data_IF_420686709467
#
_entry.id   IF_420686709467
#
_cell.length_a   1.000
_cell.length_b   1.000
_cell.length_c   1.000
_cell.angle_alpha   90.00
_cell.angle_beta   90.00
_cell.angle_gamma   90.00
#
_symmetry.space_group_name_H-M   'P 1'
#
loop_
_entity.id
_entity.type
_entity.pdbx_description
1 polymer ?
#
# COMPACT_ATOMS: atom_id res chain seq x y z
N UNK A 1 7.07 -17.38 18.00
CA UNK A 1 7.63 -17.43 16.97
C UNK A 1 6.52 -16.29 16.14
N UNK A 2 7.36 -15.47 15.13
CA UNK A 2 6.03 -14.49 13.95
C UNK A 2 6.28 -15.21 13.10
N UNK A 3 4.89 -14.72 12.14
CA UNK A 3 5.01 -15.08 10.93
C UNK A 3 6.29 -14.63 10.12
N UNK A 4 6.80 -13.97 10.58
CA UNK A 4 8.25 -12.78 9.88
C UNK A 4 9.28 -14.33 10.00
N UNK A 5 9.49 -14.67 11.19
CA UNK A 5 10.51 -15.64 11.39
C UNK A 5 10.57 -17.30 10.77
N UNK A 6 9.42 -17.27 9.97
CA UNK A 6 9.07 -18.37 9.20
C UNK A 6 8.88 -17.84 7.69
N UNK A 7 9.37 -16.73 6.97
CA UNK A 7 9.59 -16.14 5.84
C UNK A 7 10.52 -16.41 5.11
N UNK A 8 10.74 -16.71 4.07
CA UNK A 8 12.39 -17.09 3.25
C UNK A 8 12.83 -15.48 2.71
N UNK A 9 11.71 -14.58 2.79
CA UNK A 9 11.53 -12.93 2.21
C UNK A 9 10.46 -12.46 2.82
N UNK A 10 10.72 -11.23 3.88
CA UNK A 10 9.64 -9.91 3.75
C UNK A 10 9.68 -9.12 3.08
N UNK A 11 8.87 -8.28 2.16
CA UNK A 11 8.59 -7.39 1.64
C UNK A 11 7.71 -6.46 2.19
N UNK A 12 8.51 -5.29 2.69
CA UNK A 12 7.89 -4.17 3.28
C UNK A 12 7.64 -2.91 2.36
N UNK A 13 6.99 -1.96 2.95
CA UNK A 13 6.54 -0.52 2.07
C UNK A 13 6.57 -1.15 0.69
N UNK A 14 5.45 -2.09 0.32
CA UNK A 14 5.43 -1.96 -1.08
C UNK A 14 6.46 -3.00 -2.03
N UNK A 15 7.30 -3.47 -1.15
CA UNK A 15 8.58 -4.08 -1.72
C UNK A 15 9.75 -2.91 -1.69
N UNK A 16 9.72 -1.95 -1.11
CA UNK A 16 10.79 -1.12 -1.08
C UNK A 16 11.79 -1.22 -0.45
N UNK A 17 11.75 -2.17 1.07
CA UNK A 17 12.05 -2.50 1.69
C UNK A 17 12.47 -3.99 1.94
N UNK A 18 13.49 -4.79 1.96
CA UNK A 18 13.33 -6.32 1.74
C UNK A 18 14.45 -6.96 2.48
N UNK A 19 13.89 -8.21 3.34
CA UNK A 19 14.61 -8.85 4.54
C UNK A 19 14.41 -10.06 3.70
N UNK A 20 15.57 -10.50 4.27
CA UNK A 20 15.46 -11.93 4.23
C UNK A 20 16.29 -12.86 5.37
N UNK A 21 15.67 -13.92 5.88
CA UNK A 21 16.43 -14.17 6.88
C UNK A 21 16.71 -13.58 8.07
N UNK A 22 15.81 -12.07 8.10
CA UNK A 22 16.07 -11.21 9.43
C UNK A 22 17.10 -10.09 9.04
N UNK A 23 17.65 -9.75 8.15
CA UNK A 23 18.22 -9.00 7.34
C UNK A 23 18.13 -7.67 6.15
N UNK A 24 18.22 -6.59 6.45
CA UNK A 24 17.79 -5.79 5.08
C UNK A 24 18.50 -6.29 4.20
N UNK A 25 18.24 -7.13 2.94
CA UNK A 25 19.01 -6.59 1.48
C UNK A 25 18.88 -5.81 0.80
N UNK A 26 17.86 -5.08 0.74
CA UNK A 26 17.79 -4.06 0.12
C UNK A 26 16.67 -2.97 0.35
N UNK A 27 17.28 -1.69 0.64
CA UNK A 27 16.11 -0.37 1.09
C UNK A 27 15.91 0.72 -0.35
N UNK A 28 15.38 1.22 -0.66
CA UNK A 28 15.14 2.37 -1.47
C UNK A 28 14.70 3.74 -0.78
N UNK A 29 15.43 4.39 -1.44
CA UNK A 29 15.67 5.50 -0.85
C UNK A 29 14.60 6.54 -1.53
N UNK A 30 13.67 7.10 -0.92
CA UNK A 30 12.38 8.20 -1.80
C UNK A 30 13.07 9.24 -2.32
N UNK A 31 13.79 9.97 -1.56
CA UNK A 31 15.06 11.12 -1.74
C UNK A 31 13.03 12.53 -1.92
N UNK A 32 12.11 12.47 -1.48
CA UNK A 32 11.37 13.28 -1.47
C UNK A 32 11.91 15.03 -2.04
N UNK A 33 11.14 15.53 -2.60
CA UNK A 33 11.35 17.16 -2.97
C UNK A 33 10.55 17.75 -1.95
N UNK A 34 11.10 18.90 -1.41
CA UNK A 34 10.81 19.64 -0.14
C UNK A 34 9.31 19.91 -0.32
N UNK A 35 8.95 20.79 -1.66
CA UNK A 35 7.94 21.16 -1.89
C UNK A 35 6.65 19.62 -1.71
N UNK A 36 6.87 18.99 -1.76
CA UNK A 36 5.99 17.66 -1.67
C UNK A 36 5.17 17.65 -0.39
N UNK A 37 6.49 17.83 0.79
CA UNK A 37 5.72 17.91 1.92
C UNK A 37 4.50 19.00 1.78
N UNK A 38 4.92 20.38 1.56
CA UNK A 38 3.62 21.64 1.59
C UNK A 38 2.70 21.33 0.58
N UNK A 39 2.80 20.56 -0.09
CA UNK A 39 1.44 20.26 -0.95
C UNK A 39 0.89 19.08 -0.30
N UNK A 40 1.18 17.86 0.18
CA UNK A 40 0.53 17.56 1.21
C UNK A 40 -0.44 18.08 2.59
N UNK A 41 0.41 18.96 3.05
CA UNK A 41 0.08 19.63 3.86
C UNK A 41 -0.92 20.67 3.72
N UNK A 42 -1.15 20.88 2.81
CA UNK A 42 -2.05 21.70 2.12
C UNK A 42 -3.10 20.84 1.88
N UNK A 43 -3.06 19.88 1.29
CA UNK A 43 -4.33 18.84 1.15
C UNK A 43 -5.07 18.63 2.50
N UNK A 44 -3.81 19.48 3.54
CA UNK A 44 -4.76 18.56 4.78
C UNK A 44 -5.42 19.40 5.00
N UNK A 45 -4.92 21.05 5.18
CA UNK A 45 -5.44 22.00 5.39
C UNK A 45 -6.49 22.50 4.35
N UNK A 46 -6.91 22.42 3.20
CA UNK A 46 -7.95 22.32 2.30
C UNK A 46 -9.42 21.16 2.50
N UNK A 47 -9.06 20.00 2.78
CA UNK A 47 -9.95 18.86 3.20
C UNK A 47 -10.92 19.32 3.88
N UNK A 48 -12.47 18.70 3.27
CA UNK A 48 -13.61 19.41 3.97
C UNK A 48 -13.95 17.90 5.43
N UNK A 49 -12.93 17.35 5.67
CA UNK A 49 -13.61 16.22 6.62
C UNK A 49 -12.78 16.88 7.68
N UNK A 50 -13.92 17.34 8.47
CA UNK A 50 -13.92 18.05 9.92
C UNK A 50 -12.98 16.92 11.11
N UNK A 51 -12.53 16.16 10.82
CA UNK A 51 -12.05 15.59 12.34
C UNK A 51 -10.19 14.73 11.77
N UNK A 52 -9.08 15.40 12.62
CA UNK A 52 -7.92 14.71 11.97
C UNK A 52 -7.25 14.81 13.48
N UNK A 53 -6.28 13.42 12.96
CA UNK A 53 -5.71 12.82 14.71
C UNK A 53 -4.67 12.64 14.27
N UNK A 54 -3.41 13.57 15.24
CA UNK A 54 -2.30 13.56 15.19
C UNK A 54 -1.77 13.82 13.63
N UNK A 55 -0.45 13.38 13.49
CA UNK A 55 0.26 13.22 12.50
C UNK A 55 -0.19 12.54 11.33
N UNK A 56 -0.19 13.55 10.19
CA UNK A 56 -0.50 12.90 8.47
C UNK A 56 0.42 12.58 7.49
N UNK A 57 1.73 12.87 7.19
CA UNK A 57 2.43 12.07 7.45
C UNK A 57 3.73 11.35 7.63
N UNK A 58 3.79 9.92 7.06
CA UNK A 58 4.56 9.85 7.71
C UNK A 58 5.30 8.43 7.02
N UNK A 59 6.71 9.07 6.95
CA UNK A 59 7.98 8.38 6.05
C UNK A 59 8.32 7.03 6.55
N UNK A 60 8.34 6.15 5.75
CA UNK A 60 8.90 4.81 5.27
C UNK A 60 10.21 4.67 4.96
N UNK A 61 10.50 3.59 4.93
CA UNK A 61 11.75 2.80 3.71
C UNK A 61 11.00 3.32 2.46
N UNK A 62 11.40 4.20 1.08
CA UNK A 62 11.20 3.91 -0.14
C UNK A 62 9.65 4.41 -0.36
N UNK A 63 9.05 4.86 0.98
CA UNK A 63 7.56 4.96 0.64
C UNK A 63 7.38 6.79 1.66
N UNK A 64 6.00 7.85 1.50
CA UNK A 64 5.59 8.06 2.38
C UNK A 64 3.91 7.47 2.78
N UNK A 65 3.66 7.14 3.44
CA UNK A 65 1.81 7.10 4.45
C UNK A 65 1.39 8.13 4.32
N UNK A 66 0.84 8.60 3.63
CA UNK A 66 0.29 9.91 3.56
C UNK A 66 -2.00 9.76 4.21
N UNK A 67 -2.33 10.68 4.71
CA UNK A 67 -3.66 9.93 5.34
C UNK A 67 -3.94 11.24 6.01
N UNK A 68 -5.21 11.80 5.01
CA UNK A 68 -6.33 13.14 5.41
C UNK A 68 -6.97 13.04 7.39
N UNK A 69 -7.39 11.53 7.68
CA UNK A 69 -7.70 11.71 9.23
C UNK A 69 -6.96 11.23 9.91
N UNK A 70 -5.83 11.28 9.86
CA UNK A 70 -4.17 11.35 10.36
C UNK A 70 -4.02 9.74 10.80
N UNK A 71 -2.53 9.54 11.24
CA UNK A 71 -2.27 8.20 11.89
C UNK A 71 -2.38 7.65 12.83
N UNK A 72 -3.27 8.97 13.84
CA UNK A 72 -3.60 8.45 15.26
C UNK A 72 -4.89 8.27 15.54
N UNK A 73 -5.84 7.94 14.47
CA UNK A 73 -7.61 7.90 14.29
C UNK A 73 -7.10 6.34 14.63
N UNK A 74 -8.10 5.62 15.29
CA UNK A 74 -8.10 4.23 15.41
C UNK A 74 -9.73 4.17 15.38
N UNK A 75 -10.34 2.57 15.27
CA UNK A 75 -11.15 1.69 15.53
C UNK A 75 -12.73 3.13 14.07
N UNK A 76 -13.45 3.50 15.03
CA UNK A 76 -14.36 4.35 14.59
C UNK A 76 -14.01 5.54 13.94
N UNK A 77 -13.36 6.06 14.16
CA UNK A 77 -12.85 7.28 13.58
C UNK A 77 -12.41 6.78 12.45
N UNK A 78 -11.45 5.60 11.92
CA UNK A 78 -10.94 5.25 10.80
C UNK A 78 -12.20 4.74 9.49
N UNK A 79 -12.96 4.49 10.54
CA UNK A 79 -14.44 3.30 9.92
C UNK A 79 -15.56 4.61 8.89
N UNK A 80 -15.28 5.88 10.28
CA UNK A 80 -16.07 7.04 9.96
C UNK A 80 -15.58 7.72 7.98
N UNK A 81 -13.94 7.79 8.53
CA UNK A 81 -13.43 8.53 7.47
C UNK A 81 -13.35 7.57 6.30
N UNK A 82 -13.34 6.29 6.42
CA UNK A 82 -13.66 5.37 5.08
C UNK A 82 -15.34 5.58 4.74
N UNK A 83 -15.94 5.67 5.39
CA UNK A 83 -17.52 5.59 5.13
C UNK A 83 -17.53 7.08 4.06
N UNK A 84 -17.19 8.16 4.88
CA UNK A 84 -17.47 9.40 4.47
C UNK A 84 -16.18 9.43 2.89
N UNK A 85 -15.17 8.93 2.40
CA UNK A 85 -14.36 8.95 1.50
C UNK A 85 -14.76 7.89 0.58
N UNK A 86 -15.72 7.21 0.71
CA UNK A 86 -16.39 6.61 -0.11
C UNK A 86 -17.52 6.72 -1.25
N UNK A 87 -17.78 7.62 -0.41
CA UNK A 87 -19.18 9.28 -0.86
C UNK A 87 -18.17 10.14 -1.63
N UNK A 88 -17.45 10.78 -1.25
CA UNK A 88 -16.63 11.75 -1.56
C UNK A 88 -15.60 11.56 -2.60
N UNK A 89 -14.85 10.46 -2.75
CA UNK A 89 -13.63 10.11 -3.06
C UNK A 89 -12.24 10.98 -3.13
N UNK A 90 -12.25 11.51 -2.20
CA UNK A 90 -11.05 12.80 -1.78
C UNK A 90 -9.84 11.97 -1.69
N UNK A 91 -9.46 10.69 -1.39
CA UNK A 91 -8.27 10.09 -2.15
C UNK A 91 -7.97 10.11 -3.33
N UNK A 92 -8.95 9.77 -3.84
CA UNK A 92 -8.71 9.54 -5.45
C UNK A 92 -8.65 10.51 -5.44
N UNK A 93 -9.33 11.75 -5.94
CA UNK A 93 -8.81 12.90 -6.54
C UNK A 93 -7.67 13.76 -5.84
N UNK A 94 -7.33 13.75 -4.43
CA UNK A 94 -5.90 13.87 -3.77
C UNK A 94 -4.74 12.86 -4.92
N UNK A 95 -4.74 11.82 -5.21
CA UNK A 95 -4.07 11.24 -5.79
C UNK A 95 -3.85 11.33 -7.17
N UNK A 96 -4.55 11.89 -7.85
CA UNK A 96 -4.86 12.04 -9.36
C UNK A 96 -3.76 13.66 -8.98
N UNK A 97 -4.32 14.74 -8.72
CA UNK A 97 -3.77 15.90 -8.24
C UNK A 97 -1.66 15.76 -8.02
N UNK A 98 -1.51 14.76 -6.94
CA UNK A 98 -0.22 14.38 -6.34
C UNK A 98 0.32 13.55 -7.66
N UNK A 99 0.19 13.12 -8.48
CA UNK A 99 0.32 12.52 -9.84
C UNK A 99 0.58 13.14 -10.95
N UNK A 100 -0.30 14.25 -11.25
CA UNK A 100 0.17 15.34 -12.09
C UNK A 100 1.08 16.42 -11.53
N UNK A 101 0.94 16.47 -10.13
CA UNK A 101 2.38 17.44 -9.39
C UNK A 101 3.62 17.07 -9.75
N UNK A 102 3.70 15.55 -9.31
CA UNK A 102 5.19 15.19 -9.07
C UNK A 102 5.41 13.59 -10.01
N UNK A 103 5.57 13.88 -11.60
CA UNK A 103 5.40 12.74 -12.54
C UNK A 103 6.49 11.73 -12.05
N UNK A 104 7.66 11.87 -11.36
CA UNK A 104 8.46 10.96 -10.94
C UNK A 104 8.03 10.09 -9.70
N UNK A 105 6.74 10.73 -8.81
CA UNK A 105 6.45 9.96 -8.17
C UNK A 105 5.01 9.49 -8.23
N UNK A 106 4.19 8.50 -7.58
CA UNK A 106 3.06 7.98 -7.60
C UNK A 106 2.00 7.75 -6.15
N UNK A 107 0.82 8.27 -6.19
CA UNK A 107 0.21 8.12 -4.68
C UNK A 107 -0.73 7.59 -5.78
N UNK A 108 -0.91 6.34 -4.71
CA UNK A 108 -2.09 5.26 -4.86
C UNK A 108 -3.07 4.64 -3.62
N UNK A 109 -4.39 4.79 -4.01
CA UNK A 109 -5.11 4.56 -2.70
C UNK A 109 -4.62 3.58 -1.87
N UNK A 110 -4.19 3.47 -0.61
CA UNK A 110 -3.79 2.33 0.49
C UNK A 110 -4.48 2.20 1.39
N UNK A 111 -4.56 0.92 2.25
CA UNK A 111 -5.40 0.78 3.48
C UNK A 111 -7.26 1.00 3.34
N UNK A 112 -7.45 1.86 4.37
CA UNK A 112 -8.92 2.00 4.19
C UNK A 112 -9.24 3.61 4.31
N UNK A 113 -7.47 4.43 4.84
CA UNK A 113 -7.81 5.90 4.98
C UNK A 113 -6.81 6.27 4.72
N UNK A 114 -5.55 6.06 3.88
CA UNK A 114 -4.47 6.65 3.34
C UNK A 114 -4.02 6.73 2.04
N UNK A 115 -3.07 7.56 1.58
CA UNK A 115 -2.43 7.39 0.04
C UNK A 115 -1.02 6.99 0.40
N UNK A 116 -0.53 5.46 -0.07
CA UNK A 116 1.02 5.01 -0.67
C UNK A 116 1.51 5.98 -1.84
N UNK A 117 2.84 6.70 -1.07
CA UNK A 117 3.12 7.31 -2.11
C UNK A 117 4.71 7.18 -2.42
N UNK A 118 5.19 6.37 -3.62
CA UNK A 118 6.53 5.86 -3.98
C UNK A 118 6.79 6.57 -5.16
N UNK A 119 8.43 6.09 -5.44
CA UNK A 119 8.63 6.29 -6.74
C UNK A 119 8.13 5.71 -7.66
N UNK A 120 7.83 6.25 -8.90
CA UNK A 120 7.01 5.75 -10.38
C UNK A 120 7.64 4.17 -10.35
N UNK A 121 6.46 3.91 -10.30
CA UNK A 121 6.89 1.92 -10.47
C UNK A 121 7.14 0.89 -9.24
N UNK A 122 7.77 2.17 -8.66
CA UNK A 122 7.93 1.36 -6.73
C UNK A 122 7.02 0.78 -6.47
N UNK A 123 5.95 0.60 -7.00
CA UNK A 123 4.59 -0.20 -6.32
C UNK A 123 5.25 -1.89 -5.89
N UNK A 124 4.11 -2.03 -5.31
CA UNK A 124 4.04 -4.09 -5.12
C UNK A 124 4.45 -4.99 -6.34
N UNK A 125 4.07 -4.31 -7.71
CA UNK A 125 4.54 -5.24 -8.91
C UNK A 125 5.90 -5.94 -8.91
N UNK A 126 7.02 -4.84 -7.98
CA UNK A 126 8.24 -5.36 -8.55
C UNK A 126 8.81 -6.50 -7.44
N UNK A 127 7.53 -6.99 -6.56
CA UNK A 127 7.56 -8.14 -5.67
C UNK A 127 8.51 -9.28 -6.60
N UNK A 128 7.29 -9.48 -7.38
CA UNK A 128 7.19 -10.31 -8.30
C UNK A 128 8.46 -10.63 -9.79
N UNK A 129 9.17 -9.14 -9.42
CA UNK A 129 10.35 -9.31 -10.21
C UNK A 129 11.63 -9.63 -9.65
N UNK A 130 11.41 -9.22 -7.79
CA UNK A 130 12.40 -9.77 -7.27
C UNK A 130 12.67 -11.47 -6.93
N UNK A 131 10.75 -12.23 -6.91
CA UNK A 131 10.78 -13.52 -6.64
C UNK A 131 11.65 -14.15 -7.81
N UNK A 132 10.88 -13.79 -8.88
CA UNK A 132 11.51 -14.41 -10.15
C UNK A 132 10.92 -15.96 -10.43
N UNK A 133 9.82 -16.32 -10.07
CA UNK A 133 9.37 -17.90 -10.05
C UNK A 133 7.48 -17.02 -10.18
N UNK A 134 7.21 -18.44 -9.86
CA UNK A 134 5.87 -18.97 -10.15
C UNK A 134 4.81 -18.51 -8.66
N UNK A 135 3.95 -17.62 -8.49
CA UNK A 135 3.87 -17.45 -7.65
C UNK A 135 2.37 -17.77 -7.22
N UNK A 136 1.76 -17.88 -6.37
CA UNK A 136 0.42 -17.58 -5.75
C UNK A 136 -0.36 -16.40 -4.32
N UNK A 137 -1.34 -15.83 -4.94
CA UNK A 137 -1.13 -14.50 -4.27
C UNK A 137 -2.63 -14.25 -3.74
N UNK A 138 -2.75 -14.18 -2.54
CA UNK A 138 -3.80 -13.29 -1.85
C UNK A 138 -3.55 -11.95 -1.58
N UNK A 139 -4.72 -11.12 -1.71
CA UNK A 139 -4.58 -9.71 -1.90
C UNK A 139 -6.51 -8.90 -1.56
N UNK A 140 -6.27 -8.36 -1.18
CA UNK A 140 -7.62 -7.67 -0.51
C UNK A 140 -7.92 -6.69 -1.46
N UNK A 141 -7.33 -5.87 -2.00
CA UNK A 141 -6.93 -4.64 -3.24
C UNK A 141 -6.75 -5.22 -4.41
N UNK A 142 -7.62 -6.22 -5.24
CA UNK A 142 -6.87 -6.57 -6.70
C UNK A 142 -7.58 -5.63 -7.69
N UNK A 143 -8.79 -4.77 -7.52
CA UNK A 143 -9.07 -3.91 -8.18
C UNK A 143 -8.39 -2.71 -8.91
N UNK A 144 -8.88 -2.05 -10.37
CA UNK A 144 -8.36 -0.73 -10.78
C UNK A 144 -8.06 0.18 -9.70
N UNK A 145 -7.01 0.50 -9.30
CA UNK A 145 -6.55 1.81 -8.36
C UNK A 145 -6.21 1.05 -6.81
N UNK A 146 -6.73 -0.19 -6.73
CA UNK A 146 -6.01 -0.82 -5.40
C UNK A 146 -4.15 -1.17 -5.49
N UNK A 147 -3.88 -0.87 -4.07
CA UNK A 147 -2.33 -1.47 -4.08
C UNK A 147 -1.73 -2.82 -4.43
N UNK A 148 -2.72 -4.14 -4.79
CA UNK A 148 -2.50 -4.97 -4.77
C UNK A 148 -2.50 -5.26 -6.71
N UNK A 149 -3.50 -4.16 -7.45
CA UNK A 149 -3.80 -4.53 -8.61
C UNK A 149 -2.33 -4.51 -9.06
N UNK A 150 -1.19 -3.79 -9.38
CA UNK A 150 0.03 -3.54 -10.04
C UNK A 150 0.34 -5.15 -10.01
N UNK A 151 0.60 -5.28 -8.80
CA UNK A 151 1.29 -7.39 -8.61
C UNK A 151 0.09 -8.42 -9.41
N UNK A 152 -0.64 -8.35 -8.80
CA UNK A 152 -1.83 -9.34 -9.99
C UNK A 152 -1.49 -8.89 -11.33
N UNK A 153 -1.38 -7.54 -11.79
CA UNK A 153 -1.31 -7.47 -13.36
C UNK A 153 -0.02 -7.98 -14.16
N UNK A 154 1.35 -8.01 -12.83
CA UNK A 154 2.34 -8.26 -13.13
C UNK A 154 2.55 -9.99 -13.50
N UNK A 155 1.80 -10.51 -12.39
CA UNK A 155 1.76 -11.97 -12.14
C UNK A 155 1.25 -12.85 -13.88
N UNK A 156 2.22 -13.02 -14.78
CA UNK A 156 1.82 -13.67 -16.04
C UNK A 156 2.29 -14.89 -16.38
N UNK A 157 2.95 -15.57 -15.62
CA UNK A 157 2.99 -17.05 -15.60
C UNK A 157 2.14 -17.75 -16.07
N UNK A 158 2.02 -18.95 -16.62
CA UNK A 158 1.05 -19.79 -16.67
C UNK A 158 0.77 -20.53 -15.32
N UNK A 159 1.04 -20.77 -14.67
CA UNK A 159 1.70 -21.17 -13.09
C UNK A 159 1.21 -20.64 -12.09
N UNK A 160 1.18 -18.94 -12.32
CA UNK A 160 1.07 -17.96 -11.55
C UNK A 160 -0.98 -18.61 -10.79
N UNK A 161 -1.02 -17.84 -9.62
CA UNK A 161 -2.22 -18.23 -9.13
C UNK A 161 -2.94 -17.59 -8.25
N UNK A 162 -3.68 -16.29 -8.48
CA UNK A 162 -4.96 -15.60 -7.81
C UNK A 162 -5.73 -14.92 -6.99
N UNK A 163 -5.58 -15.36 -5.86
CA UNK A 163 -7.12 -15.34 -4.77
C UNK A 163 -7.35 -13.77 -3.99
N UNK A 164 -8.14 -13.47 -4.75
CA UNK A 164 -8.87 -12.18 -3.97
C UNK A 164 -9.07 -12.16 -2.60
N UNK A 165 -9.37 -11.75 -1.74
CA UNK A 165 -9.73 -12.20 -0.37
C UNK A 165 -10.14 -11.33 0.25
N UNK A 166 -11.27 -11.22 1.48
CA UNK A 166 -11.38 -9.84 2.23
C UNK A 166 -10.86 -9.99 3.48
N UNK A 167 -10.21 -11.22 3.80
CA UNK A 167 -9.77 -11.39 5.03
C UNK A 167 -8.80 -12.10 5.68
N UNK A 168 -7.91 -12.31 6.42
CA UNK A 168 -7.11 -13.25 6.44
C UNK A 168 -7.41 -14.59 7.22
N UNK A 169 -8.97 -14.76 7.30
CA UNK A 169 -9.66 -15.78 8.00
C UNK A 169 -9.82 -16.69 6.47
N UNK A 170 -10.36 -15.96 5.78
CA UNK A 170 -10.43 -16.36 4.42
C UNK A 170 -8.85 -16.78 3.47
N UNK A 171 -7.98 -16.27 3.57
CA UNK A 171 -6.28 -16.24 3.22
C UNK A 171 -6.50 -17.88 3.42
N UNK A 172 -6.07 -18.01 5.31
CA UNK A 172 -5.79 -19.38 5.90
C UNK A 172 -6.88 -20.17 5.56
N UNK A 173 -8.07 -20.28 5.04
CA UNK A 173 -8.91 -21.14 4.96
C UNK A 173 -8.63 -21.81 3.64
N UNK A 174 -8.47 -20.83 2.45
CA UNK A 174 -8.34 -21.11 1.26
C UNK A 174 -6.55 -21.93 0.83
N UNK A 175 -6.35 -21.28 1.96
CA UNK A 175 -4.99 -22.30 2.50
C UNK A 175 -4.70 -23.77 2.91
N UNK A 176 -5.56 -23.85 3.32
CA UNK A 176 -5.98 -25.53 4.07
C UNK A 176 -6.73 -26.24 3.01
N UNK A 177 -7.32 -25.37 1.80
CA UNK A 177 -8.34 -26.29 1.21
C UNK A 177 -6.98 -26.48 -0.04
N UNK A 178 -6.56 -26.26 -0.78
CA UNK A 178 -5.85 -25.78 -1.74
C UNK A 178 -4.66 -26.21 -1.56
N UNK A 179 -3.82 -25.84 -0.66
CA UNK A 179 -2.44 -25.69 -0.28
C UNK A 179 -1.76 -26.75 0.65
N UNK A 180 -2.48 -27.53 1.94
CA UNK A 180 -2.19 -28.49 2.73
C UNK A 180 -2.33 -29.34 2.17
N UNK A 181 -0.94 -29.76 1.42
CA UNK A 181 -0.12 -31.46 1.39
C UNK A 181 0.45 -32.17 2.70
#
# INVERSE_FOLDING_TARGET
TTIVDNCTMVFQCAGNSVWQRGVEISATDLNPPRNMFGFLEQEVANSPYPHKYGEHIEKRTGLINFSIVGRSAVGEQRDDYYAWDNIHHERTAIANRFNNTFPGFEAEVGGNTSLDIHLKGRNKAQVYDVIGAPMVFFGDRMYPGGNDYPLKNRMIHPLDRVHPVTSAEQTWQLLKDHYNE
#
